data_IF_438514852241
#
_entry.id   IF_438514852241
#
_cell.length_a   1.000
_cell.length_b   1.000
_cell.length_c   1.000
_cell.angle_alpha   90.00
_cell.angle_beta   90.00
_cell.angle_gamma   90.00
#
_symmetry.space_group_name_H-M   'P 1'
#
loop_
_entity.id
_entity.type
_entity.pdbx_description
1 polymer ?
#
# COMPACT_ATOMS: atom_id res chain seq x y z
N UNK A 1 12.63 6.46 8.94
CA UNK A 1 12.47 5.49 9.67
C UNK A 1 10.71 5.93 8.42
N UNK A 2 9.98 6.60 8.52
CA UNK A 2 8.85 7.07 7.78
C UNK A 2 9.13 6.77 6.37
N UNK A 3 10.00 7.10 5.53
CA UNK A 3 10.35 6.82 4.58
C UNK A 3 10.50 5.22 3.94
N UNK A 4 10.91 4.28 5.03
CA UNK A 4 11.17 3.26 4.76
C UNK A 4 10.18 2.36 5.37
N UNK A 5 9.40 3.25 6.00
CA UNK A 5 8.18 2.32 6.32
C UNK A 5 6.77 2.40 5.24
N UNK A 6 6.73 3.60 4.69
CA UNK A 6 6.12 3.76 3.12
C UNK A 6 6.65 2.75 2.20
N UNK A 7 8.07 2.54 1.65
CA UNK A 7 8.60 1.63 0.81
C UNK A 7 8.50 0.21 1.23
N UNK A 8 7.71 -0.39 2.82
CA UNK A 8 8.31 -1.95 2.97
C UNK A 8 6.55 -2.44 2.90
N UNK A 9 5.23 -0.92 3.28
CA UNK A 9 3.88 -0.79 3.40
C UNK A 9 3.39 -0.23 2.55
N UNK A 10 3.89 0.09 2.01
CA UNK A 10 3.12 1.18 0.73
C UNK A 10 3.32 0.50 -0.77
N UNK A 11 4.86 0.07 -1.18
CA UNK A 11 5.07 -0.23 -2.48
C UNK A 11 4.89 -1.26 -2.15
N UNK A 12 5.98 -2.44 -1.24
CA UNK A 12 5.96 -3.67 -1.27
C UNK A 12 4.84 -4.69 -1.46
N UNK A 13 4.15 -3.75 -0.51
CA UNK A 13 2.66 -4.43 -0.33
C UNK A 13 1.74 -4.63 -1.06
N UNK A 14 1.75 -3.21 -1.72
CA UNK A 14 0.62 -2.79 -3.33
C UNK A 14 1.90 -4.15 -4.33
N UNK A 15 2.93 -4.38 -4.32
CA UNK A 15 3.11 -5.22 -5.33
C UNK A 15 3.11 -6.89 -5.20
N UNK A 16 2.69 -7.00 -3.82
CA UNK A 16 2.61 -8.23 -3.36
C UNK A 16 0.79 -8.71 -3.74
N UNK A 17 0.07 -7.28 -3.37
CA UNK A 17 -1.89 -7.44 -3.99
C UNK A 17 -1.54 -7.87 -5.76
N UNK A 18 -0.60 -6.96 -6.16
CA UNK A 18 -0.45 -7.08 -7.43
C UNK A 18 -0.37 -8.33 -8.27
N UNK A 19 1.44 -8.93 -7.25
CA UNK A 19 1.47 -10.65 -7.59
C UNK A 19 -0.04 -11.63 -7.45
N UNK A 20 -1.26 -11.47 -6.16
CA UNK A 20 -2.21 -11.91 -5.94
C UNK A 20 -3.02 -11.50 -6.85
N UNK A 21 -2.97 -10.47 -7.67
CA UNK A 21 -4.67 -10.49 -8.56
C UNK A 21 -4.08 -11.10 -9.90
N UNK A 22 -2.82 -11.20 -9.90
CA UNK A 22 -1.86 -11.75 -11.49
C UNK A 22 -2.52 -13.30 -11.09
N UNK A 23 -2.11 -13.74 -9.84
CA UNK A 23 -2.13 -15.52 -9.99
C UNK A 23 -3.85 -15.78 -9.82
N UNK A 24 -4.43 -14.74 -8.82
CA UNK A 24 -5.81 -15.27 -9.37
C UNK A 24 -6.68 -15.34 -10.78
N UNK A 25 -6.24 -14.07 -11.50
CA UNK A 25 -6.89 -14.04 -12.75
C UNK A 25 -6.05 -15.12 -13.69
N UNK A 26 -4.75 -15.49 -13.42
CA UNK A 26 -4.42 -16.70 -14.14
C UNK A 26 -5.41 -18.21 -14.28
N UNK A 27 -5.69 -18.21 -12.81
CA UNK A 27 -6.09 -19.20 -12.34
C UNK A 27 -7.77 -19.28 -12.96
N UNK A 28 -8.31 -18.12 -12.92
CA UNK A 28 -9.79 -18.00 -13.69
C UNK A 28 -9.61 -17.71 -15.09
N UNK A 29 -8.71 -17.34 -15.80
CA UNK A 29 -8.44 -17.95 -17.39
C UNK A 29 -8.04 -19.20 -17.58
N UNK A 30 -8.01 -20.68 -16.62
CA UNK A 30 -7.57 -21.68 -17.28
C UNK A 30 -6.01 -21.95 -16.88
N UNK A 31 -5.19 -21.02 -16.77
CA UNK A 31 -4.03 -20.98 -16.89
C UNK A 31 -3.02 -21.60 -16.24
N UNK A 32 -2.30 -22.53 -16.12
CA UNK A 32 -1.20 -23.45 -15.04
C UNK A 32 -0.67 -22.92 -14.45
N UNK A 33 -1.08 -22.60 -12.54
CA UNK A 33 -0.26 -22.32 -11.95
C UNK A 33 1.45 -22.82 -11.44
N UNK A 34 1.99 -23.05 -12.15
CA UNK A 34 3.36 -23.57 -11.85
C UNK A 34 4.42 -22.68 -10.91
N UNK A 35 5.14 -23.54 -10.65
CA UNK A 35 6.17 -22.64 -10.10
C UNK A 35 7.06 -21.76 -11.38
N UNK A 36 6.97 -22.06 -12.37
CA UNK A 36 7.56 -21.36 -12.89
C UNK A 36 6.93 -20.00 -13.86
N UNK A 37 5.91 -20.05 -13.82
CA UNK A 37 4.77 -19.15 -13.79
C UNK A 37 4.62 -18.26 -12.80
N UNK A 38 4.74 -18.50 -11.72
CA UNK A 38 4.34 -17.87 -10.41
C UNK A 38 5.64 -16.97 -10.53
N UNK A 39 7.00 -17.64 -10.46
CA UNK A 39 8.15 -17.30 -10.10
C UNK A 39 8.34 -16.03 -11.69
N UNK A 40 8.18 -16.34 -12.48
CA UNK A 40 8.27 -15.31 -13.64
C UNK A 40 7.50 -14.24 -13.65
N UNK A 41 5.75 -14.08 -12.97
CA UNK A 41 5.08 -12.97 -12.42
C UNK A 41 5.68 -12.44 -11.80
N UNK A 42 6.76 -12.91 -10.62
CA UNK A 42 6.72 -12.38 -9.13
C UNK A 42 7.94 -11.61 -9.35
N UNK A 43 8.79 -12.20 -10.05
CA UNK A 43 10.05 -11.43 -10.69
C UNK A 43 10.23 -10.37 -11.58
N UNK A 44 9.11 -10.53 -12.72
CA UNK A 44 8.71 -9.39 -13.40
C UNK A 44 7.83 -7.59 -12.63
N UNK A 45 7.42 -8.09 -11.38
CA UNK A 45 6.72 -7.42 -10.87
C UNK A 45 8.31 -6.70 -9.76
N UNK A 46 8.95 -7.53 -9.27
CA UNK A 46 10.36 -7.03 -8.71
C UNK A 46 10.93 -6.16 -9.62
N UNK A 47 11.53 -6.47 -11.10
CA UNK A 47 11.56 -5.54 -11.95
C UNK A 47 10.77 -3.83 -11.94
N UNK A 48 9.55 -4.48 -11.92
CA UNK A 48 8.67 -3.17 -12.11
C UNK A 48 8.76 -1.93 -10.84
N UNK A 49 8.89 -2.84 -9.62
CA UNK A 49 8.88 -1.53 -8.42
C UNK A 49 10.18 -1.34 -7.96
N UNK A 50 11.62 -1.71 -8.81
CA UNK A 50 13.12 -2.04 -7.96
C UNK A 50 14.02 -1.89 -9.17
N UNK A 51 13.83 -2.24 -10.28
CA UNK A 51 14.84 -2.25 -11.41
C UNK A 51 15.22 -1.48 -11.81
N UNK A 52 14.29 0.00 -11.93
CA UNK A 52 15.39 1.14 -12.28
C UNK A 52 16.45 1.33 -11.46
N UNK A 53 16.59 1.27 -10.59
CA UNK A 53 17.90 1.74 -9.63
C UNK A 53 18.52 0.64 -8.65
N UNK A 54 17.93 -0.58 -8.61
CA UNK A 54 18.21 -1.60 -7.89
C UNK A 54 18.23 -2.77 -8.81
N UNK A 55 19.82 -3.80 -8.61
CA UNK A 55 20.32 -4.77 -9.30
C UNK A 55 19.00 -5.93 -8.62
N UNK A 56 17.88 -6.76 -9.17
CA UNK A 56 16.70 -7.54 -8.92
C UNK A 56 17.86 -8.83 -9.13
N UNK A 57 18.09 -9.78 -7.93
CA UNK A 57 18.10 -10.76 -7.93
C UNK A 57 17.85 -11.65 -7.99
N UNK A 58 17.83 -12.71 -9.05
CA UNK A 58 17.19 -13.47 -9.30
C UNK A 58 16.97 -14.79 -8.19
N UNK A 59 17.24 -14.90 -7.35
CA UNK A 59 16.82 -16.14 -6.02
C UNK A 59 15.21 -15.34 -5.68
N UNK A 60 15.07 -13.82 -5.77
CA UNK A 60 13.42 -12.96 -5.17
C UNK A 60 12.69 -13.72 -5.96
N UNK A 61 12.47 -14.49 -7.13
CA UNK A 61 12.01 -14.73 -8.02
C UNK A 61 10.90 -16.01 -7.20
N UNK A 62 11.60 -16.43 -6.35
CA UNK A 62 11.68 -17.81 -4.95
C UNK A 62 10.58 -17.09 -3.76
N UNK A 63 10.74 -15.87 -3.37
CA UNK A 63 9.68 -14.94 -2.61
C UNK A 63 8.64 -15.96 -2.19
N UNK A 64 8.11 -14.92 -3.30
CA UNK A 64 6.49 -15.68 -3.03
C UNK A 64 5.98 -16.96 -2.30
N UNK A 65 6.88 -17.90 -2.18
CA UNK A 65 6.76 -19.41 -1.30
C UNK A 65 7.08 -19.21 -0.45
N UNK A 66 7.48 -17.98 0.69
CA UNK A 66 7.56 -17.37 1.76
C UNK A 66 6.70 -17.15 2.42
N UNK A 67 6.03 -16.28 1.77
CA UNK A 67 4.92 -15.03 1.92
C UNK A 67 3.32 -15.94 2.34
N UNK A 68 3.18 -15.71 4.01
CA UNK A 68 1.88 -16.64 4.59
C UNK A 68 0.52 -15.77 4.32
N UNK A 69 0.73 -14.24 3.74
CA UNK A 69 -0.28 -13.80 3.65
C UNK A 69 -0.78 -14.37 1.84
N UNK A 70 -0.77 -14.86 0.91
CA UNK A 70 -1.29 -15.39 -0.03
C UNK A 70 -1.72 -16.74 0.29
N UNK A 71 -1.69 -17.15 1.21
CA UNK A 71 -2.71 -18.38 2.03
C UNK A 71 -4.14 -17.54 2.25
N UNK A 72 -4.54 -16.24 2.34
CA UNK A 72 -5.51 -15.90 2.82
C UNK A 72 -5.98 -14.81 1.38
N UNK A 73 -6.65 -15.21 0.81
CA UNK A 73 -6.85 -14.84 -0.31
C UNK A 73 -7.49 -12.71 -0.48
N UNK A 74 -6.93 -11.72 -0.97
CA UNK A 74 -7.59 -10.61 -1.11
C UNK A 74 -7.06 -9.90 0.50
N UNK A 75 -5.91 -9.98 0.99
CA UNK A 75 -5.84 -9.70 1.85
C UNK A 75 -4.22 -8.65 2.44
N UNK A 76 -3.46 -8.92 1.53
CA UNK A 76 -2.94 -8.33 1.96
C UNK A 76 -2.51 -6.84 1.15
N UNK A 77 -3.46 -6.18 0.27
CA UNK A 77 -3.55 -4.64 0.16
C UNK A 77 -3.80 -4.19 1.32
N UNK A 78 -5.05 -4.85 2.04
CA UNK A 78 -5.18 -3.70 3.32
C UNK A 78 -4.14 -3.26 4.26
N UNK A 79 -2.69 -3.39 4.04
CA UNK A 79 -1.40 -2.86 4.41
C UNK A 79 -1.06 -1.41 3.99
N UNK A 80 -1.34 -1.54 2.17
CA UNK A 80 -1.31 -0.18 1.59
C UNK A 80 -2.33 0.62 1.79
N UNK A 81 -3.22 -0.01 1.93
CA UNK A 81 -4.43 1.00 1.88
C UNK A 81 -4.85 1.26 3.34
N UNK A 82 -4.53 0.96 4.40
CA UNK A 82 -4.53 1.13 5.80
C UNK A 82 -3.95 2.31 5.96
N UNK A 83 -2.45 2.10 5.30
CA UNK A 83 -1.67 3.83 5.63
C UNK A 83 -1.38 4.86 5.31
N UNK A 84 -2.10 4.51 3.88
CA UNK A 84 -2.09 5.78 2.79
C UNK A 84 -3.58 5.99 3.57
N UNK A 85 -4.60 5.65 3.92
CA UNK A 85 -5.41 6.16 5.07
C UNK A 85 -5.10 7.15 5.95
N UNK A 86 -4.17 6.41 6.75
CA UNK A 86 -3.64 7.26 7.93
C UNK A 86 -2.54 8.40 7.86
N UNK A 87 -2.14 8.24 6.92
CA UNK A 87 -1.21 9.17 6.18
C UNK A 87 -2.13 10.47 5.68
N UNK A 88 -3.26 10.14 5.03
CA UNK A 88 -4.06 11.06 4.46
C UNK A 88 -4.64 11.77 5.41
N UNK A 89 -5.62 11.28 6.74
CA UNK A 89 -5.90 11.57 7.94
C UNK A 89 -5.12 12.69 8.56
N UNK A 90 -3.85 12.41 8.94
CA UNK A 90 -3.02 13.13 9.66
C UNK A 90 -2.76 14.33 9.14
N UNK A 91 -2.49 14.17 7.64
CA UNK A 91 -1.78 15.21 6.77
C UNK A 91 -3.58 16.02 6.81
N UNK A 92 -4.39 15.59 6.57
CA UNK A 92 -5.87 16.45 7.29
C UNK A 92 -5.54 17.25 8.40
N UNK A 93 -5.59 16.66 9.71
CA UNK A 93 -5.76 17.14 10.84
C UNK A 93 -4.58 18.09 10.99
N UNK A 94 -3.38 18.16 10.01
CA UNK A 94 -2.53 19.01 10.22
C UNK A 94 -2.60 20.18 9.73
N UNK A 95 -3.53 20.19 8.37
CA UNK A 95 -3.79 21.19 7.53
C UNK A 95 -5.09 22.46 8.05
N UNK A 96 -6.34 21.08 8.17
CA UNK A 96 -7.32 22.06 8.42
C UNK A 96 -7.69 22.32 10.31
N UNK A 97 -6.56 21.71 10.89
CA UNK A 97 -7.05 21.86 12.49
C UNK A 97 -8.38 21.35 13.27
N UNK A 98 -9.15 22.03 14.09
CA UNK A 98 -10.20 21.26 14.89
C UNK A 98 -10.98 20.93 14.17
N UNK A 99 -11.24 21.62 13.10
CA UNK A 99 -12.37 20.32 12.01
C UNK A 99 -12.06 19.41 12.13
N UNK A 100 -11.15 19.01 11.17
CA UNK A 100 -10.59 17.80 11.17
C UNK A 100 -10.66 16.96 12.08
N UNK A 101 -9.99 17.33 13.43
CA UNK A 101 -9.77 16.58 14.66
C UNK A 101 -11.73 16.02 15.05
N UNK A 102 -12.31 17.11 15.35
CA UNK A 102 -14.03 16.46 15.61
C UNK A 102 -14.13 15.74 14.36
N UNK A 103 -14.13 15.43 13.25
CA UNK A 103 -14.51 14.68 12.18
C UNK A 103 -13.44 13.39 12.64
N UNK A 104 -12.54 13.41 12.76
CA UNK A 104 -11.86 11.88 13.04
C UNK A 104 -12.24 11.30 14.87
N UNK A 105 -12.49 12.56 15.85
CA UNK A 105 -13.21 11.77 17.05
C UNK A 105 -14.75 10.78 16.38
N UNK A 106 -15.48 11.75 15.48
CA UNK A 106 -16.76 10.76 14.96
C UNK A 106 -16.18 9.53 14.84
N UNK A 107 -15.48 9.01 13.70
CA UNK A 107 -14.77 8.28 13.73
C UNK A 107 -14.16 7.00 14.11
N UNK A 108 -13.57 7.57 15.19
CA UNK A 108 -13.21 7.07 16.27
C UNK A 108 -13.93 6.23 17.03
N UNK A 109 -15.45 7.14 17.47
CA UNK A 109 -16.78 6.76 18.10
C UNK A 109 -17.45 6.09 17.32
N UNK A 110 -17.09 6.02 16.13
CA UNK A 110 -18.12 5.04 15.18
C UNK A 110 -17.85 3.18 15.66
N UNK A 111 -16.56 3.27 16.00
CA UNK A 111 -16.09 1.84 16.14
C UNK A 111 -16.81 0.60 15.35
N UNK A 112 -17.53 -0.47 15.23
CA UNK A 112 -18.30 -1.35 14.59
C UNK A 112 -19.35 -1.11 14.13
N UNK A 113 -20.08 0.02 14.15
CA UNK A 113 -21.16 0.33 13.99
C UNK A 113 -21.70 1.02 12.26
N UNK A 114 -20.85 0.76 11.66
CA UNK A 114 -20.56 1.13 10.14
C UNK A 114 -19.80 0.47 9.50
N UNK A 115 -19.62 0.01 7.84
CA UNK A 115 -18.87 -1.00 7.61
C UNK A 115 -17.55 0.23 7.78
N UNK A 116 -16.22 0.03 7.53
CA UNK A 116 -14.92 0.67 7.03
C UNK A 116 -14.82 1.73 6.14
N UNK A 117 -15.25 1.30 5.46
CA UNK A 117 -15.46 2.45 4.39
C UNK A 117 -15.72 4.06 5.13
N UNK A 118 -17.40 3.46 5.67
CA UNK A 118 -18.47 4.27 5.51
C UNK A 118 -17.84 5.15 6.90
N UNK A 119 -16.87 4.51 7.79
CA UNK A 119 -16.37 4.89 9.05
C UNK A 119 -15.13 5.73 8.84
N UNK A 120 -14.28 5.82 7.56
CA UNK A 120 -13.57 6.38 7.04
C UNK A 120 -14.36 7.72 6.36
N UNK A 121 -15.42 7.78 6.03
CA UNK A 121 -15.88 8.83 5.32
C UNK A 121 -16.13 9.94 6.40
N UNK A 122 -16.58 9.05 7.62
CA UNK A 122 -16.54 9.77 8.78
C UNK A 122 -15.90 11.30 9.30
N UNK A 123 -14.48 10.50 8.85
CA UNK A 123 -13.09 11.11 8.95
C UNK A 123 -12.50 12.02 7.94
N UNK A 124 -13.73 11.96 6.60
CA UNK A 124 -13.67 12.89 5.31
C UNK A 124 -12.53 11.68 4.47
N UNK A 125 -12.80 10.66 4.60
CA UNK A 125 -11.38 10.32 3.82
C UNK A 125 -12.30 8.92 2.87
N UNK A 126 -12.37 9.45 1.74
CA UNK A 126 -13.09 8.17 0.39
C UNK A 126 -11.95 7.33 0.13
N UNK A 127 -11.96 6.27 1.17
CA UNK A 127 -11.46 5.14 0.23
C UNK A 127 -11.61 4.69 -1.29
N UNK A 128 -12.99 5.18 -1.13
CA UNK A 128 -13.13 4.60 -3.09
C UNK A 128 -12.89 5.19 -3.98
N UNK A 129 -12.13 6.42 -3.41
CA UNK A 129 -11.61 7.04 -4.15
C UNK A 129 -10.36 7.20 -4.42
N UNK A 130 -9.43 7.73 -5.77
CA UNK A 130 -7.87 7.44 -5.41
C UNK A 130 -7.17 8.97 -4.45
N UNK A 131 -8.13 9.64 -4.64
CA UNK A 131 -7.61 11.06 -3.75
C UNK A 131 -6.69 10.25 -2.06
N UNK A 132 -7.26 10.16 -1.45
CA UNK A 132 -6.25 9.46 -0.32
C UNK A 132 -5.08 8.88 0.04
N UNK A 133 -4.81 8.00 -1.18
CA UNK A 133 -3.45 7.31 -1.77
C UNK A 133 -2.89 8.26 -1.92
N UNK A 134 -3.32 9.71 -3.15
CA UNK A 134 -2.68 10.72 -3.73
C UNK A 134 -2.09 11.70 -2.98
N UNK A 135 -3.04 11.80 -2.09
CA UNK A 135 -2.72 12.62 -0.84
C UNK A 135 -1.28 11.62 0.17
N UNK A 136 -1.41 10.73 0.94
CA UNK A 136 -0.43 9.99 0.89
C UNK A 136 1.14 9.93 0.26
N UNK A 137 0.63 9.68 -0.71
CA UNK A 137 2.06 9.81 -2.21
C UNK A 137 2.48 11.42 -1.76
N UNK A 138 2.23 12.37 -2.15
CA UNK A 138 2.14 13.50 -1.87
C UNK A 138 2.97 14.00 -0.78
N UNK A 139 2.25 13.09 0.25
CA UNK A 139 3.29 13.79 1.54
C UNK A 139 4.87 13.13 1.75
N UNK A 140 4.88 11.33 1.36
CA UNK A 140 5.93 11.12 1.01
C UNK A 140 6.80 11.23 -0.26
N UNK A 141 6.31 12.01 -0.88
CA UNK A 141 7.57 13.02 -1.74
C UNK A 141 8.43 14.14 -1.68
N UNK A 142 7.08 14.55 -0.88
CA UNK A 142 7.78 16.15 -0.36
C UNK A 142 8.79 15.82 1.39
N UNK A 143 8.26 14.48 1.94
CA UNK A 143 9.17 14.37 2.81
C UNK A 143 10.58 13.54 2.67
N UNK A 144 10.36 13.04 1.11
CA UNK A 144 11.72 12.53 0.51
C UNK A 144 12.41 13.82 0.20
N UNK A 145 11.76 14.58 -0.50
CA UNK A 145 12.83 15.64 -0.91
C UNK A 145 13.58 16.59 0.27
N UNK A 146 12.70 16.99 1.53
CA UNK A 146 13.48 17.04 2.24
C UNK A 146 14.28 16.26 3.11
N UNK A 147 14.53 15.33 2.88
CA UNK A 147 15.58 14.40 3.17
C UNK A 147 16.73 14.13 2.46
N UNK A 148 16.31 14.30 1.50
CA UNK A 148 17.66 14.49 0.32
C UNK A 148 18.67 15.78 0.17
N UNK A 149 17.33 16.62 0.62
CA UNK A 149 18.03 17.84 1.21
C UNK A 149 18.98 18.30 2.13
N UNK A 150 18.57 17.53 2.99
CA UNK A 150 19.25 17.19 4.68
C UNK A 150 20.60 16.09 4.17
N UNK A 151 20.61 15.12 3.56
CA UNK A 151 21.63 14.45 2.92
C UNK A 151 22.31 15.24 2.64
N UNK A 152 22.57 16.03 1.35
CA UNK A 152 23.03 16.80 0.65
C UNK A 152 23.97 17.84 1.00
N UNK A 153 23.12 18.38 1.82
CA UNK A 153 24.05 19.87 2.28
C UNK A 153 25.21 19.69 3.63
#
# INVERSE_FOLDING_TARGET
HFLEQFRTTVFRQTMFAEFELIAHTMAEQGQPLTRESLSKAYYELNQKYYGAVCTVDENIANEWMRIPHFYRSYYVYVYATGLCAAVSLSDKILSEGESAVRDYRKFLSAVCSVPPIDALKLAGIDMSSPEPIRRALGVFKDTLAQFKAVIMA
#
